data_IF_629067887173
#
_entry.id   IF_629067887173
#
_cell.length_a   1.000
_cell.length_b   1.000
_cell.length_c   1.000
_cell.angle_alpha   90.00
_cell.angle_beta   90.00
_cell.angle_gamma   90.00
#
_symmetry.space_group_name_H-M   'P 1'
#
loop_
_entity.id
_entity.type
_entity.pdbx_description
1 polymer ?
#
# COMPACT_ATOMS: atom_id res chain seq x y z
N UNK A 1 -15.75 6.28 -7.83
CA UNK A 1 -14.12 5.83 -6.90
C UNK A 1 -13.74 5.65 -8.33
N UNK A 2 -12.37 5.85 -8.74
CA UNK A 2 -11.47 5.56 -9.61
C UNK A 2 -11.23 3.99 -9.35
N UNK A 3 -11.08 3.56 -10.33
CA UNK A 3 -10.39 2.39 -11.10
C UNK A 3 -9.30 1.81 -10.57
N UNK A 4 -9.83 0.58 -9.65
CA UNK A 4 -8.40 0.07 -8.72
C UNK A 4 -7.03 -0.39 -9.76
N UNK A 5 -6.14 -0.51 -9.30
CA UNK A 5 -4.53 -0.57 -9.59
C UNK A 5 -4.64 -1.96 -9.69
N UNK A 6 -5.50 -3.18 -8.60
CA UNK A 6 -5.44 -4.43 -9.19
C UNK A 6 -6.63 -5.16 -8.98
N UNK A 7 -6.64 -6.20 -9.43
CA UNK A 7 -8.56 -6.89 -9.07
C UNK A 7 -7.65 -8.08 -7.99
N UNK A 8 -8.87 -8.93 -7.91
CA UNK A 8 -9.21 -10.34 -6.96
C UNK A 8 -8.41 -11.13 -7.51
N UNK A 9 -8.05 -11.42 -8.66
CA UNK A 9 -7.48 -12.63 -9.04
C UNK A 9 -5.78 -11.89 -8.68
N UNK A 10 -5.39 -11.26 -8.53
CA UNK A 10 -3.55 -10.33 -8.33
C UNK A 10 -3.58 -10.78 -6.78
N UNK A 11 -4.52 -10.23 -6.01
CA UNK A 11 -4.81 -11.19 -4.60
C UNK A 11 -4.71 -12.37 -4.40
N UNK A 12 -5.97 -13.21 -5.13
CA UNK A 12 -5.73 -14.49 -5.42
C UNK A 12 -4.37 -15.44 -5.74
N UNK A 13 -3.75 -15.18 -6.62
CA UNK A 13 -2.65 -15.53 -7.27
C UNK A 13 -1.53 -15.53 -6.67
N UNK A 14 -1.09 -14.66 -5.69
CA UNK A 14 -0.05 -14.24 -4.21
C UNK A 14 -0.13 -13.91 -3.05
N UNK A 15 -1.92 -15.06 -2.89
CA UNK A 15 -2.05 -15.72 -1.35
C UNK A 15 -1.54 -16.71 -0.95
N UNK A 16 -0.17 -16.57 -0.02
CA UNK A 16 -0.02 -17.68 0.44
C UNK A 16 0.18 -17.90 2.04
N UNK A 17 -0.66 -17.37 2.58
CA UNK A 17 -1.80 -17.36 4.01
C UNK A 17 -2.26 -18.77 4.07
N UNK A 18 -2.37 -19.05 5.28
CA UNK A 18 -3.38 -20.77 5.91
C UNK A 18 -4.45 -20.51 6.22
N UNK A 19 -4.69 -18.84 6.02
CA UNK A 19 -5.85 -18.12 6.25
C UNK A 19 -6.91 -18.03 5.18
N UNK A 20 -8.12 -18.69 5.41
CA UNK A 20 -8.89 -18.32 3.66
C UNK A 20 -9.27 -16.97 3.62
N UNK A 21 -8.68 -17.15 1.98
CA UNK A 21 -9.30 -15.60 1.24
C UNK A 21 -10.81 -15.13 1.40
N UNK A 22 -11.07 -13.73 2.08
CA UNK A 22 -12.31 -13.20 2.00
C UNK A 22 -13.47 -13.45 0.58
N UNK A 23 -13.97 -13.47 0.93
CA UNK A 23 -15.13 -13.53 -0.49
C UNK A 23 -14.72 -12.01 -1.34
N UNK A 24 -14.78 -12.49 -2.85
CA UNK A 24 -14.34 -11.57 -4.10
C UNK A 24 -14.77 -9.54 -3.58
N UNK A 25 -15.85 -9.93 -2.96
CA UNK A 25 -16.90 -8.43 -2.78
C UNK A 25 -16.13 -7.63 -1.75
N UNK A 26 -15.57 -7.97 -0.42
CA UNK A 26 -14.75 -7.61 0.34
C UNK A 26 -13.31 -7.54 -0.14
N UNK A 27 -12.88 -8.73 -0.47
CA UNK A 27 -11.23 -8.09 -1.09
C UNK A 27 -11.61 -6.88 -2.19
N UNK A 28 -12.52 -7.10 -3.22
CA UNK A 28 -12.70 -5.32 -3.72
C UNK A 28 -13.11 -4.44 -3.55
N UNK A 29 -13.61 -4.39 -1.89
CA UNK A 29 -13.80 -3.28 -1.57
C UNK A 29 -12.15 -2.42 -1.11
N UNK A 30 -11.37 -3.69 -0.74
CA UNK A 30 -10.59 -3.04 0.68
C UNK A 30 -9.15 -2.64 -0.95
N UNK A 31 -9.82 -3.13 -2.02
CA UNK A 31 -8.77 -2.89 -3.29
C UNK A 31 -9.43 -1.32 -4.01
N UNK A 32 -10.37 -1.05 -3.32
CA UNK A 32 -10.75 0.32 -3.54
C UNK A 32 -10.21 1.14 -3.01
N UNK A 33 -10.21 1.02 -1.71
CA UNK A 33 -9.60 1.47 -0.39
C UNK A 33 -8.08 2.00 -0.48
N UNK A 34 -7.54 1.04 -1.02
CA UNK A 34 -6.06 0.47 -1.28
C UNK A 34 -5.84 1.43 -2.17
N UNK A 35 -6.64 1.83 -3.41
CA UNK A 35 -6.56 3.08 -4.29
C UNK A 35 -6.62 4.41 -4.05
N UNK A 36 -7.52 4.29 -3.48
CA UNK A 36 -7.39 6.03 -2.94
C UNK A 36 -6.61 6.19 -1.46
N UNK A 37 -6.06 5.46 -1.12
CA UNK A 37 -4.83 5.69 -0.07
C UNK A 37 -3.33 6.21 -1.34
N UNK A 38 -3.44 5.05 -2.07
CA UNK A 38 -1.91 4.93 -2.72
C UNK A 38 -2.58 6.83 -3.65
N UNK A 39 -3.33 7.04 -4.54
CA UNK A 39 -3.91 8.13 -5.08
C UNK A 39 -3.84 9.51 -4.20
N UNK A 40 -4.28 9.66 -3.08
CA UNK A 40 -4.02 10.14 -1.82
C UNK A 40 -2.33 10.52 -1.83
N UNK A 41 -1.86 9.49 -1.53
CA UNK A 41 0.07 9.68 -1.24
C UNK A 41 0.78 9.96 -2.40
N UNK A 42 0.13 9.17 -3.42
CA UNK A 42 1.09 9.92 -4.85
C UNK A 42 -0.10 10.18 -5.80
N UNK A 43 -0.48 11.59 -5.88
CA UNK A 43 -1.69 12.32 -6.72
C UNK A 43 -1.14 11.87 -8.53
N UNK A 44 0.48 11.95 -8.42
CA UNK A 44 0.91 11.50 -9.79
C UNK A 44 1.03 10.40 -9.99
N UNK A 45 0.60 9.04 -9.44
CA UNK A 45 0.89 7.81 -9.65
C UNK A 45 -0.17 7.23 -11.01
N UNK A 46 -1.73 7.97 -11.27
CA UNK A 46 -2.33 7.63 -11.85
C UNK A 46 -1.75 7.79 -13.56
N UNK A 47 -1.45 8.79 -13.74
CA UNK A 47 -0.74 9.93 -14.93
C UNK A 47 0.60 8.90 -15.10
N UNK A 48 1.50 8.32 -14.09
CA UNK A 48 2.89 7.65 -14.25
C UNK A 48 2.26 6.00 -14.81
N UNK A 49 0.96 5.56 -13.98
CA UNK A 49 0.40 4.03 -14.46
C UNK A 49 0.04 3.67 -16.18
N UNK A 50 -0.64 4.94 -16.48
CA UNK A 50 -1.20 5.00 -17.67
C UNK A 50 -0.31 5.61 -18.95
N UNK A 51 1.18 6.09 -18.33
CA UNK A 51 2.58 6.45 -19.42
C UNK A 51 3.49 4.82 -19.35
N UNK A 52 3.65 4.51 -18.60
CA UNK A 52 4.94 3.41 -18.08
C UNK A 52 3.85 1.73 -17.35
N UNK A 53 3.83 1.05 -18.07
CA UNK A 53 3.88 0.12 -18.34
C UNK A 53 4.37 -1.26 -16.85
N UNK A 54 5.61 -0.70 -16.45
CA UNK A 54 6.40 -0.80 -15.31
C UNK A 54 6.13 -0.46 -14.21
N UNK A 55 5.72 1.18 -13.96
CA UNK A 55 5.04 1.79 -13.38
C UNK A 55 3.49 1.02 -13.04
N UNK A 56 2.79 0.82 -13.47
CA UNK A 56 1.46 0.17 -13.70
C UNK A 56 1.54 -1.68 -13.04
N UNK A 57 2.85 -2.65 -13.62
CA UNK A 57 2.96 -3.39 -12.83
C UNK A 57 3.13 -3.25 -11.44
N UNK A 58 4.07 -2.26 -10.96
CA UNK A 58 4.77 -2.32 -9.57
C UNK A 58 3.28 -1.35 -8.90
N UNK A 59 2.55 -0.37 -9.23
CA UNK A 59 1.14 -0.09 -8.88
C UNK A 59 0.79 -1.62 -8.46
N UNK A 60 -0.14 -1.95 -9.19
CA UNK A 60 -0.70 -3.63 -9.07
C UNK A 60 -0.57 -4.44 -8.31
N UNK A 61 1.03 -4.45 -7.67
CA UNK A 61 2.10 -5.41 -7.17
C UNK A 61 1.85 -4.85 -5.49
N UNK A 62 1.77 -3.34 -5.42
CA UNK A 62 1.79 -2.52 -3.72
C UNK A 62 0.11 -2.62 -3.46
N UNK A 63 -0.59 -2.39 -4.37
CA UNK A 63 -1.78 -2.31 -4.33
C UNK A 63 -2.23 -3.64 -3.77
N UNK A 64 -2.28 -4.63 -4.06
CA UNK A 64 -2.38 -6.36 -3.87
C UNK A 64 -1.27 -6.82 -2.36
N UNK A 65 -0.20 -6.23 -2.25
CA UNK A 65 0.42 -6.39 -1.12
C UNK A 65 -0.25 -5.47 0.08
N UNK A 66 -0.88 -4.50 -0.14
CA UNK A 66 -1.54 -3.65 1.12
C UNK A 66 -2.85 -4.41 1.49
N UNK A 67 -3.50 -5.02 0.82
CA UNK A 67 -4.32 -5.65 0.55
C UNK A 67 -4.37 -7.31 1.24
N UNK A 68 -3.23 -7.54 1.03
CA UNK A 68 -2.91 -9.07 1.78
C UNK A 68 -2.29 -8.90 2.98
N UNK A 69 -1.84 -7.92 3.07
CA UNK A 69 -0.97 -7.43 4.54
C UNK A 69 -2.18 -7.39 5.50
N UNK A 70 -3.24 -6.69 5.31
CA UNK A 70 -4.77 -6.18 5.82
C UNK A 70 -5.40 -7.29 6.36
N UNK A 71 -5.88 -7.80 5.23
CA UNK A 71 -6.53 -9.36 5.63
C UNK A 71 -5.79 -10.94 6.38
N UNK A 72 -4.21 -10.86 5.93
CA UNK A 72 -3.61 -11.40 6.61
C UNK A 72 -3.50 -11.32 8.37
N UNK A 73 -3.54 -10.12 8.62
CA UNK A 73 -3.09 -9.60 10.24
C UNK A 73 -4.33 -8.55 9.97
N UNK A 74 -5.73 -8.81 10.15
CA UNK A 74 -6.76 -8.16 10.36
C UNK A 74 -7.11 -6.87 11.94
N UNK A 75 -6.54 -7.82 12.26
CA UNK A 75 -6.39 -7.43 14.37
C UNK A 75 -5.29 -6.35 14.51
N UNK A 76 -4.73 -6.17 13.78
CA UNK A 76 -3.15 -5.55 13.63
C UNK A 76 -2.49 -6.19 14.84
N UNK A 77 -2.48 -7.08 15.47
CA UNK A 77 -1.43 -7.70 16.56
C UNK A 77 -0.37 -7.53 16.21
N UNK A 78 0.47 -6.73 16.75
CA UNK A 78 1.66 -6.62 16.96
C UNK A 78 2.86 -7.70 17.91
N UNK A 79 2.16 -8.10 18.55
CA UNK A 79 2.44 -8.95 20.03
C UNK A 79 1.50 -10.08 20.90
N UNK A 80 1.36 -11.10 20.49
CA UNK A 80 0.68 -12.16 21.27
C UNK A 80 1.47 -12.57 22.19
N UNK A 81 1.64 -11.69 23.87
CA UNK A 81 2.27 -12.20 24.76
C UNK A 81 1.09 -13.31 25.50
N UNK A 82 1.26 -14.88 24.78
CA UNK A 82 0.78 -16.17 24.99
C UNK A 82 0.82 -16.32 26.58
N UNK A 83 -0.75 -15.87 26.94
CA UNK A 83 -0.90 -16.19 28.63
C UNK A 83 -2.38 -17.47 28.30
N UNK A 84 -1.89 -18.68 28.25
CA UNK A 84 -3.05 -19.45 29.29
C UNK A 84 -4.61 -19.52 28.99
N UNK A 85 -5.39 -20.71 28.26
CA UNK A 85 -6.35 -20.87 28.84
C UNK A 85 -7.35 -21.09 27.95
N UNK A 86 -8.14 -21.94 28.07
CA UNK A 86 -9.39 -22.82 27.35
C UNK A 86 -10.28 -22.30 27.15
N UNK A 87 -10.47 -21.31 25.92
CA UNK A 87 -12.04 -21.10 25.78
C UNK A 87 -11.71 -20.41 24.28
N UNK A 88 -12.56 -21.00 23.35
CA UNK A 88 -13.28 -19.92 22.35
C UNK A 88 -12.67 -18.94 21.29
N UNK A 89 -12.59 -19.52 19.85
CA UNK A 89 -12.21 -18.88 18.86
C UNK A 89 -13.69 -18.23 18.51
N UNK A 90 -14.10 -16.90 18.68
CA UNK A 90 -15.08 -16.17 17.52
C UNK A 90 -14.09 -15.01 16.77
N UNK A 91 -14.26 -15.37 15.35
CA UNK A 91 -13.94 -14.73 14.77
C UNK A 91 -14.82 -13.83 13.98
N UNK A 92 -15.01 -12.49 14.73
CA UNK A 92 -15.33 -11.25 15.02
C UNK A 92 -14.60 -10.56 13.68
N UNK A 93 -15.38 -10.75 12.39
CA UNK A 93 -15.06 -9.73 11.27
C UNK A 93 -14.95 -8.31 11.73
N UNK A 94 -14.39 -7.23 12.31
CA UNK A 94 -14.65 -5.92 12.58
C UNK A 94 -14.86 -5.41 11.36
N UNK A 95 -16.03 -4.86 10.93
CA UNK A 95 -15.82 -3.73 9.57
C UNK A 95 -15.57 -2.52 10.11
N UNK A 96 -14.98 -2.12 10.87
CA UNK A 96 -14.93 -0.88 11.17
C UNK A 96 -13.37 -0.46 11.00
N UNK A 97 -12.13 -1.22 10.72
CA UNK A 97 -10.94 -0.43 11.17
C UNK A 97 -10.12 -0.73 9.40
N UNK A 98 -10.48 0.35 8.37
CA UNK A 98 -9.44 0.99 7.39
C UNK A 98 -8.28 1.25 8.10
N UNK A 99 -7.83 0.76 9.01
CA UNK A 99 -6.62 1.24 9.75
C UNK A 99 -5.36 0.13 9.79
N UNK A 100 -5.86 -0.43 8.90
CA UNK A 100 -4.60 -1.32 8.32
C UNK A 100 -3.75 -0.88 6.71
N UNK A 101 -4.73 -0.22 5.86
CA UNK A 101 -4.34 0.15 4.71
C UNK A 101 -3.00 1.34 4.66
N UNK A 102 -1.73 0.78 4.64
CA UNK A 102 -0.47 2.25 4.83
C UNK A 102 0.05 1.64 3.73
N UNK A 103 1.05 2.53 3.13
CA UNK A 103 2.26 2.52 2.47
C UNK A 103 3.27 2.50 3.04
N UNK A 104 3.79 1.42 3.17
CA UNK A 104 5.83 1.88 4.08
C UNK A 104 6.37 2.55 3.39
N UNK A 105 7.72 3.12 3.33
CA UNK A 105 8.79 4.03 2.80
C UNK A 105 9.07 3.15 2.22
N UNK A 106 9.59 1.87 2.08
CA UNK A 106 9.94 0.84 1.29
C UNK A 106 8.63 0.95 0.13
N UNK A 107 7.87 0.66 0.11
CA UNK A 107 6.40 0.87 -1.15
C UNK A 107 6.43 1.96 -1.78
N UNK A 108 6.75 2.91 -0.81
CA UNK A 108 6.71 4.56 -1.61
C UNK A 108 8.35 4.32 -2.76
N UNK A 109 9.21 3.88 -2.32
CA UNK A 109 10.62 3.35 -2.68
C UNK A 109 10.72 3.03 -4.06
N UNK A 110 9.97 1.86 -4.08
CA UNK A 110 9.37 0.71 -4.96
C UNK A 110 9.05 1.66 -6.35
N UNK A 111 7.37 2.60 -5.97
CA UNK A 111 6.37 2.71 -6.86
C UNK A 111 7.34 3.69 -7.50
N UNK A 112 7.88 4.72 -7.19
CA UNK A 112 9.00 5.87 -7.03
C UNK A 112 10.05 5.06 -8.18
N UNK A 113 10.75 3.99 -7.95
CA UNK A 113 11.75 3.25 -8.83
C UNK A 113 13.00 3.99 -8.46
N UNK A 114 13.82 3.43 -9.63
CA UNK A 114 15.32 3.87 -9.94
C UNK A 114 15.48 5.05 -10.37
N UNK A 115 14.13 5.83 -11.30
CA UNK A 115 13.81 6.92 -12.19
C UNK A 115 13.90 8.55 -11.44
N UNK A 116 13.43 7.58 -9.92
CA UNK A 116 13.22 8.74 -9.18
C UNK A 116 14.24 9.13 -8.22
N UNK A 117 15.70 8.46 -8.64
CA UNK A 117 16.70 9.49 -8.45
C UNK A 117 16.24 11.04 -8.29
N UNK A 118 16.20 11.36 -7.06
CA UNK A 118 15.86 12.87 -7.02
C UNK A 118 16.48 13.93 -8.05
N UNK A 119 15.69 14.06 -9.00
CA UNK A 119 15.72 15.66 -9.46
C UNK A 119 15.68 16.57 -7.81
N UNK A 120 16.52 16.38 -6.95
CA UNK A 120 16.85 17.29 -5.83
C UNK A 120 17.48 18.54 -6.69
N UNK A 121 17.20 19.17 -7.55
CA UNK A 121 17.29 20.44 -7.72
C UNK A 121 17.93 20.80 -6.50
N UNK A 122 19.99 20.82 -7.02
CA UNK A 122 20.83 21.33 -5.44
C UNK A 122 20.47 22.95 -5.70
N UNK A 123 19.80 23.29 -5.06
CA UNK A 123 19.45 24.79 -4.88
C UNK A 123 21.19 25.45 -4.06
N UNK A 124 22.15 25.55 -5.24
CA UNK A 124 23.16 25.86 -5.02
C UNK A 124 23.09 27.21 -4.12
N UNK A 125 22.71 27.73 -2.94
CA UNK A 125 22.26 28.79 -2.44
C UNK A 125 24.06 29.26 -2.45
N UNK A 126 24.44 30.25 -3.73
CA UNK A 126 25.88 30.71 -3.32
C UNK A 126 25.61 31.71 -2.11
N UNK A 127 26.65 31.46 -1.49
CA UNK A 127 26.68 32.61 -0.24
C UNK A 127 27.68 33.89 -0.34
N UNK A 128 27.53 34.21 -1.59
CA UNK A 128 28.38 35.26 -2.15
C UNK A 128 27.87 36.38 -2.65
N UNK A 129 26.06 36.15 -2.70
CA UNK A 129 25.83 36.85 -3.25
C UNK A 129 25.17 38.07 -2.66
N UNK A 130 25.51 38.17 -1.25
CA UNK A 130 25.32 39.20 -0.43
C UNK A 130 26.72 40.47 0.02
N UNK A 131 28.03 40.10 -0.34
CA UNK A 131 29.02 40.83 -0.39
C UNK A 131 28.95 41.82 -1.76
N UNK A 132 28.27 42.74 -1.53
CA UNK A 132 28.80 44.26 -1.85
C UNK A 132 29.88 44.35 -2.12
N UNK A 133 30.69 45.05 -3.21
CA UNK A 133 31.72 45.89 -3.23
C UNK A 133 31.54 47.07 -4.25
#
# INVERSE_FOLDING_TARGET
MGVPYAVFDDVETRWVSSVFIPAPEVVNAYLADATMVMDAELPTLRAMTDSDKEAKDRATFICARMVIRVLSNPDQVRSTQDNTGPFTESVTYSTESLAGLTLTAQDKRFLMGPSWSNTGGAFEIDPLAGVVA
#
